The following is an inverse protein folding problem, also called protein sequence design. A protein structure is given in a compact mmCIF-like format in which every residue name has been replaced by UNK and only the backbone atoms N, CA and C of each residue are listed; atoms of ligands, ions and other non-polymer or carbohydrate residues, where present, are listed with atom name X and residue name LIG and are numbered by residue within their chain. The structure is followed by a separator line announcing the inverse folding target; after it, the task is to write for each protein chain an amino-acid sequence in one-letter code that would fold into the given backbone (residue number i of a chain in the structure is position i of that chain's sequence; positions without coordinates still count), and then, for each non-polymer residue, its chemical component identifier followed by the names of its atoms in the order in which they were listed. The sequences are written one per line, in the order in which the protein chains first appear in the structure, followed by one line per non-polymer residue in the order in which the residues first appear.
data_IF_876696444768
#
_entry.id   IF_876696444768
#
_cell.length_a   1.000
_cell.length_b   1.000
_cell.length_c   1.000
_cell.angle_alpha   90.00
_cell.angle_beta   90.00
_cell.angle_gamma   90.00
#
_symmetry.space_group_name_H-M   'P 1'
#
loop_
_entity.id
_entity.type
_entity.pdbx_description
1 polymer ?
#
# COMPACT_ATOMS: atom_id res chain seq x y z
N UNK A 1 -42.13 21.90 -13.66
CA UNK A 1 -41.42 23.26 -15.26
C UNK A 1 -39.90 23.01 -15.33
N UNK A 2 -39.77 21.96 -15.50
CA UNK A 2 -38.47 22.01 -16.42
C UNK A 2 -38.71 20.03 -17.75
N UNK A 3 -39.28 20.13 -18.37
CA UNK A 3 -39.01 19.33 -19.10
C UNK A 3 -38.69 19.19 -20.88
N UNK A 4 -38.26 20.32 -21.13
CA UNK A 4 -37.57 20.78 -22.48
C UNK A 4 -36.11 20.83 -23.17
N UNK A 5 -35.19 20.36 -22.83
CA UNK A 5 -33.96 20.19 -23.45
C UNK A 5 -32.90 19.02 -23.86
N UNK A 6 -33.93 17.92 -24.01
CA UNK A 6 -33.35 16.76 -24.01
C UNK A 6 -33.35 16.15 -25.21
N UNK A 7 -33.77 16.91 -26.11
CA UNK A 7 -34.02 16.63 -27.92
C UNK A 7 -33.32 17.49 -28.75
N UNK A 8 -32.65 18.51 -28.37
CA UNK A 8 -31.52 18.97 -29.10
C UNK A 8 -30.08 18.65 -29.59
N UNK A 9 -29.47 17.76 -28.68
CA UNK A 9 -28.70 17.32 -29.12
C UNK A 9 -28.37 16.04 -30.25
N UNK A 10 -29.16 15.06 -30.41
CA UNK A 10 -29.56 14.14 -30.98
C UNK A 10 -29.47 14.13 -32.67
N UNK A 11 -29.10 15.44 -32.98
CA UNK A 11 -29.60 15.70 -34.67
C UNK A 11 -28.30 16.32 -35.21
N UNK A 12 -27.23 16.31 -34.42
CA UNK A 12 -25.96 17.08 -35.18
C UNK A 12 -24.97 15.95 -35.46
N UNK A 13 -25.34 14.73 -35.89
CA UNK A 13 -24.37 13.68 -35.86
C UNK A 13 -24.54 12.49 -37.12
N UNK A 14 -25.31 13.56 -38.33
CA UNK A 14 -25.44 12.38 -39.42
C UNK A 14 -25.28 13.63 -40.87
N UNK A 15 -24.29 13.74 -40.74
CA UNK A 15 -23.88 14.59 -42.45
C UNK A 15 -22.38 14.47 -42.18
N UNK A 16 -21.75 13.85 -42.14
CA UNK A 16 -20.44 13.38 -43.38
C UNK A 16 -20.31 12.36 -43.94
N UNK A 17 -21.29 11.67 -44.51
CA UNK A 17 -20.59 10.37 -45.29
C UNK A 17 -20.39 10.48 -46.86
N UNK A 18 -18.86 9.95 -47.41
CA UNK A 18 -18.73 9.45 -48.54
C UNK A 18 -18.07 10.81 -49.00
N UNK A 19 -16.68 10.52 -49.33
CA UNK A 19 -15.77 10.03 -50.18
C UNK A 19 -14.69 8.74 -50.44
N UNK A 20 -15.38 8.17 -51.07
CA UNK A 20 -14.38 6.60 -51.47
C UNK A 20 -13.28 6.69 -52.15
N UNK A 21 -11.73 6.67 -51.74
CA UNK A 21 -11.21 6.38 -52.33
C UNK A 21 -10.25 5.26 -51.42
N UNK A 22 -10.17 3.91 -52.39
CA UNK A 22 -9.89 2.85 -51.55
C UNK A 22 -8.06 2.64 -51.48
N UNK A 23 -7.99 3.60 -50.23
CA UNK A 23 -6.10 3.08 -50.06
C UNK A 23 -6.43 1.93 -48.98
N UNK A 24 -5.31 1.20 -49.22
CA UNK A 24 -4.96 0.27 -48.77
C UNK A 24 -4.67 0.39 -47.08
N UNK A 25 -5.48 1.16 -46.09
CA UNK A 25 -5.37 1.32 -44.52
C UNK A 25 -4.78 0.47 -44.10
N UNK A 26 -3.51 -0.39 -43.61
CA UNK A 26 -3.06 -1.03 -42.62
C UNK A 26 -3.81 -0.75 -41.48
N UNK A 27 -4.84 -1.37 -41.20
CA UNK A 27 -5.43 -0.98 -39.72
C UNK A 27 -4.57 -1.82 -38.85
N UNK A 28 -3.58 -0.32 -38.56
CA UNK A 28 -2.89 -0.59 -37.08
C UNK A 28 -4.01 -0.71 -36.20
N UNK A 29 -4.35 -2.56 -35.31
CA UNK A 29 -5.14 -2.61 -34.32
C UNK A 29 -3.97 -1.63 -33.27
N UNK A 30 -4.40 -1.14 -32.35
CA UNK A 30 -3.28 -1.13 -31.44
C UNK A 30 -3.76 -2.38 -30.58
N UNK A 31 -1.89 -2.38 -30.03
CA UNK A 31 -2.07 -3.89 -29.40
C UNK A 31 -3.06 -4.63 -28.53
N UNK A 32 -3.89 -5.20 -28.29
CA UNK A 32 -4.83 -5.40 -27.79
C UNK A 32 -3.97 -5.31 -25.97
N UNK A 33 -4.50 -4.50 -24.93
CA UNK A 33 -3.88 -4.56 -23.96
C UNK A 33 -3.73 -5.67 -23.09
N UNK A 34 -2.47 -6.31 -23.09
CA UNK A 34 -2.76 -8.07 -22.62
C UNK A 34 -2.85 -7.54 -21.73
N UNK A 35 -3.87 -8.07 -20.62
CA UNK A 35 -4.11 -8.50 -19.42
C UNK A 35 -2.45 -8.31 -18.33
N UNK A 36 -2.33 -7.38 -17.77
CA UNK A 36 -0.82 -7.19 -17.30
C UNK A 36 -1.02 -8.55 -16.08
N UNK A 37 0.02 -9.59 -16.39
CA UNK A 37 0.47 -10.76 -16.02
C UNK A 37 0.94 -10.59 -14.32
N UNK A 38 0.32 -10.84 -13.27
CA UNK A 38 0.92 -11.09 -11.89
C UNK A 38 1.89 -11.97 -11.98
N UNK A 39 3.23 -11.74 -11.14
CA UNK A 39 4.07 -12.38 -10.76
C UNK A 39 4.55 -12.19 -9.60
N UNK A 40 4.80 -13.51 -8.77
CA UNK A 40 5.07 -13.71 -8.00
C UNK A 40 6.75 -13.80 -8.11
N UNK A 41 7.09 -12.64 -7.66
CA UNK A 41 8.84 -12.72 -7.22
C UNK A 41 9.42 -13.05 -6.02
N UNK A 42 10.34 -13.64 -5.95
CA UNK A 42 11.34 -13.90 -5.06
C UNK A 42 12.98 -12.53 -5.17
N UNK A 43 13.00 -12.19 -4.06
CA UNK A 43 13.54 -10.51 -3.91
C UNK A 43 14.22 -11.09 -2.97
N UNK A 44 16.11 -11.34 -2.68
CA UNK A 44 17.02 -11.49 -1.71
C UNK A 44 16.97 -10.07 -1.01
N UNK A 45 16.79 -10.25 0.26
CA UNK A 45 16.82 -9.67 1.52
C UNK A 45 18.14 -9.63 2.19
N UNK A 46 19.10 -9.46 2.22
CA UNK A 46 20.74 -9.39 2.90
C UNK A 46 20.46 -9.13 4.58
N UNK A 47 19.49 -7.69 4.82
CA UNK A 47 19.23 -7.85 5.82
C UNK A 47 18.46 -8.23 6.66
N UNK A 48 17.63 -8.94 6.06
CA UNK A 48 16.55 -10.09 6.68
C UNK A 48 17.44 -11.37 6.82
N UNK A 49 18.56 -11.65 5.85
CA UNK A 49 19.03 -12.96 6.18
C UNK A 49 17.58 -14.19 4.92
N UNK A 50 17.29 -13.53 4.04
CA UNK A 50 16.33 -14.60 3.56
C UNK A 50 15.65 -13.59 2.03
N UNK A 51 15.10 -14.74 1.50
CA UNK A 51 14.01 -14.30 -0.02
C UNK A 51 12.99 -13.64 1.02
N UNK A 52 12.41 -12.47 0.01
CA UNK A 52 11.01 -11.68 0.02
C UNK A 52 10.12 -11.80 -0.84
N UNK A 53 9.12 -12.60 -0.71
CA UNK A 53 8.44 -12.83 -1.71
C UNK A 53 7.23 -11.27 -2.05
N UNK A 54 7.08 -11.08 -3.15
CA UNK A 54 6.72 -9.92 -4.04
C UNK A 54 5.79 -10.18 -5.03
N UNK A 55 4.40 -9.78 -4.70
CA UNK A 55 3.54 -10.22 -5.83
C UNK A 55 3.58 -8.50 -6.48
N UNK A 56 3.82 -8.79 -7.94
CA UNK A 56 4.41 -7.86 -8.82
C UNK A 56 3.80 -7.87 -10.13
N UNK A 57 2.64 -6.49 -10.15
CA UNK A 57 2.28 -6.39 -11.94
C UNK A 57 2.56 -5.47 -12.47
N UNK A 58 3.84 -5.33 -13.63
CA UNK A 58 4.02 -4.19 -14.33
C UNK A 58 3.02 -3.67 -15.37
N UNK A 59 2.94 -2.18 -15.13
CA UNK A 59 2.20 -0.78 -15.76
C UNK A 59 3.28 0.22 -16.44
N UNK A 60 4.11 0.16 -15.73
CA UNK A 60 5.14 1.25 -15.86
C UNK A 60 6.36 1.64 -15.36
N UNK A 61 7.25 2.34 -15.14
CA UNK A 61 8.72 2.99 -14.88
C UNK A 61 7.89 3.65 -13.43
N UNK A 62 6.91 4.05 -12.90
CA UNK A 62 6.39 4.22 -11.18
C UNK A 62 5.72 2.81 -10.72
N UNK A 63 5.96 3.40 -9.79
CA UNK A 63 5.01 2.00 -9.02
C UNK A 63 3.98 2.48 -7.61
N UNK A 64 3.21 1.84 -7.46
CA UNK A 64 2.48 1.73 -5.83
C UNK A 64 2.66 0.73 -4.98
N UNK A 65 3.45 0.84 -3.99
CA UNK A 65 3.88 -0.43 -2.81
C UNK A 65 2.41 -0.30 -2.20
N UNK A 66 1.57 -1.28 -2.44
CA UNK A 66 0.81 -1.91 -0.90
C UNK A 66 1.42 -3.05 -0.17
N UNK A 67 1.21 -2.07 1.13
CA UNK A 67 1.60 -2.76 2.13
C UNK A 67 0.39 -3.28 3.17
N UNK A 68 0.43 -4.31 3.65
CA UNK A 68 -0.44 -5.31 4.22
C UNK A 68 -0.79 -4.81 5.99
N UNK A 69 -2.03 -4.93 6.67
CA UNK A 69 -2.52 -5.03 7.65
C UNK A 69 -1.33 -6.00 9.06
N UNK A 70 -2.27 -5.57 9.80
CA UNK A 70 -1.12 -6.22 11.23
C UNK A 70 -1.24 -7.85 11.08
N UNK A 71 -2.29 -8.11 10.71
CA UNK A 71 -2.11 -9.85 10.32
C UNK A 71 -1.68 -10.36 8.73
N UNK A 72 -0.76 -9.65 8.30
CA UNK A 72 -0.26 -10.06 6.77
C UNK A 72 0.35 -11.32 7.35
N UNK A 73 0.27 -12.50 5.57
CA UNK A 73 0.17 -13.51 5.01
C UNK A 73 1.14 -13.77 5.06
N UNK A 74 1.91 -15.13 5.16
CA UNK A 74 3.08 -15.08 4.67
C UNK A 74 3.52 -15.32 3.32
N UNK A 75 2.25 -15.94 2.66
CA UNK A 75 1.77 -16.64 1.46
C UNK A 75 1.51 -15.90 0.51
N UNK A 76 0.62 -14.74 0.82
CA UNK A 76 0.02 -13.60 0.05
C UNK A 76 -0.43 -12.33 0.90
N UNK A 77 -0.21 -11.41 -0.09
CA UNK A 77 -0.31 -10.20 0.28
C UNK A 77 -2.10 -9.94 0.73
N UNK A 78 -2.60 -9.68 1.22
CA UNK A 78 -4.01 -8.73 1.96
C UNK A 78 -4.92 -7.98 0.61
N UNK A 79 -4.11 -7.13 0.04
CA UNK A 79 -4.50 -6.60 -1.15
C UNK A 79 -5.24 -7.34 -2.17
N UNK A 80 -4.36 -8.61 -2.58
CA UNK A 80 -4.94 -9.14 -3.40
C UNK A 80 -5.75 -10.58 -2.94
N UNK A 81 -5.97 -10.68 -1.47
CA UNK A 81 -7.07 -11.52 -1.03
C UNK A 81 -8.37 -10.86 -1.31
N UNK A 82 -8.13 -9.74 -0.65
CA UNK A 82 -9.54 -8.92 0.22
C UNK A 82 -9.88 -7.84 -0.78
N UNK A 83 -9.24 -7.41 -2.15
CA UNK A 83 -9.44 -6.25 -2.82
C UNK A 83 -9.22 -6.92 -4.73
N UNK A 84 -9.58 -6.05 -5.41
CA UNK A 84 -9.63 -5.95 -6.67
C UNK A 84 -8.35 -5.35 -7.33
N UNK A 85 -7.17 -4.76 -6.48
CA UNK A 85 -6.19 -4.13 -6.29
C UNK A 85 -5.78 -4.09 -7.86
N UNK A 86 -5.22 -5.42 -8.37
CA UNK A 86 -4.35 -5.80 -9.56
C UNK A 86 -5.44 -5.29 -10.70
N UNK A 87 -6.41 -5.51 -10.74
CA UNK A 87 -7.34 -5.12 -11.49
C UNK A 87 -7.82 -3.35 -11.89
N UNK A 88 -7.85 -2.77 -10.35
CA UNK A 88 -7.58 -1.49 -10.66
C UNK A 88 -6.65 -0.98 -11.35
N UNK A 89 -5.52 -1.41 -10.98
CA UNK A 89 -3.84 -1.00 -12.00
C UNK A 89 -3.72 -1.42 -13.15
N UNK A 90 -4.29 -2.11 -13.48
CA UNK A 90 -4.61 -2.47 -14.73
C UNK A 90 -4.69 -1.68 -16.17
N UNK A 91 -3.50 -1.39 -17.11
CA UNK A 91 -3.52 -0.49 -17.85
C UNK A 91 -3.42 1.09 -17.51
N UNK A 92 -3.08 1.19 -16.00
CA UNK A 92 -2.93 2.57 -15.41
C UNK A 92 -1.77 3.22 -16.10
N UNK A 93 -0.67 2.08 -16.54
CA UNK A 93 0.63 3.34 -16.54
C UNK A 93 1.38 3.01 -15.41
N UNK A 94 0.68 2.30 -14.18
CA UNK A 94 1.64 2.43 -12.84
C UNK A 94 1.91 0.76 -12.54
N UNK A 95 2.60 0.25 -12.20
CA UNK A 95 3.49 -0.64 -11.62
C UNK A 95 2.87 -1.02 -9.94
N UNK A 96 2.04 -2.34 -9.82
CA UNK A 96 1.73 -2.61 -8.66
C UNK A 96 2.97 -3.36 -7.58
N UNK A 97 3.23 -3.11 -6.71
CA UNK A 97 4.27 -3.96 -6.13
C UNK A 97 3.94 -4.44 -4.51
N UNK A 98 3.60 -5.38 -4.25
CA UNK A 98 2.92 -5.80 -2.65
C UNK A 98 3.87 -7.31 -2.45
N UNK A 99 4.72 -6.56 -1.43
CA UNK A 99 5.35 -7.43 -0.36
C UNK A 99 4.22 -8.43 0.66
N UNK A 100 5.05 -9.49 0.57
CA UNK A 100 4.25 -10.60 1.51
C UNK A 100 4.69 -10.99 2.73
N UNK A 101 4.12 -11.07 3.70
CA UNK A 101 4.75 -11.14 5.04
C UNK A 101 5.00 -9.74 5.98
N UNK A 102 5.53 -10.33 6.97
CA UNK A 102 5.75 -8.56 7.87
C UNK A 102 4.28 -8.65 8.19
N UNK A 103 3.90 -9.77 9.13
CA UNK A 103 2.74 -9.63 10.68
C UNK A 103 3.32 -8.87 11.68
N UNK A 104 2.90 -7.99 12.21
CA UNK A 104 2.73 -7.43 13.26
C UNK A 104 4.65 -6.21 13.42
N UNK A 105 4.42 -6.23 11.69
CA UNK A 105 6.15 -5.42 11.53
C UNK A 105 6.08 -3.94 11.50
N UNK A 106 5.06 -3.10 11.21
CA UNK A 106 4.89 -1.80 11.34
C UNK A 106 5.76 -1.11 10.16
N UNK A 107 6.02 -2.33 9.31
CA UNK A 107 7.25 -2.31 8.29
C UNK A 107 7.98 -1.26 8.88
N UNK A 108 9.36 -1.44 9.51
CA UNK A 108 10.60 -1.09 10.17
C UNK A 108 11.21 -1.89 10.22
N UNK A 109 12.63 -1.38 11.01
CA UNK A 109 13.74 -2.26 11.38
C UNK A 109 13.21 -2.51 12.52
N UNK A 110 13.32 -3.27 13.57
CA UNK A 110 13.62 -4.19 14.67
C UNK A 110 14.61 -3.58 15.35
N UNK A 111 14.55 -3.14 16.27
CA UNK A 111 16.05 -3.60 17.12
C UNK A 111 16.35 -4.73 17.53
N UNK A 112 15.90 -6.06 17.80
CA UNK A 112 15.41 -6.86 18.37
C UNK A 112 15.10 -7.92 17.27
N UNK A 113 15.65 -9.30 17.36
CA UNK A 113 14.45 -10.58 16.53
C UNK A 113 13.05 -10.51 16.82
N UNK A 114 12.74 -10.75 15.60
CA UNK A 114 10.94 -10.62 16.03
C UNK A 114 10.67 -11.84 16.59
N UNK A 115 9.75 -12.34 17.31
CA UNK A 115 9.56 -13.26 17.93
C UNK A 115 7.99 -13.72 18.06
N UNK A 116 7.18 -14.67 17.23
CA UNK A 116 5.65 -14.56 17.21
C UNK A 116 5.49 -15.64 15.76
N UNK A 117 4.13 -16.66 16.39
CA UNK A 117 3.81 -17.55 16.14
C UNK A 117 4.54 -18.72 15.89
N UNK A 118 5.69 -18.66 16.60
CA UNK A 118 6.57 -19.90 17.30
C UNK A 118 7.61 -19.67 16.64
N UNK A 119 8.21 -18.87 15.58
CA UNK A 119 8.94 -18.25 15.25
C UNK A 119 9.87 -17.35 15.42
N UNK A 120 10.97 -17.60 14.80
CA UNK A 120 12.00 -16.03 15.13
C UNK A 120 12.52 -15.70 13.38
N UNK A 121 12.34 -14.31 13.71
CA UNK A 121 12.79 -13.71 12.62
C UNK A 121 13.33 -12.35 12.74
N UNK A 122 14.68 -12.17 11.52
CA UNK A 122 14.84 -10.70 11.78
C UNK A 122 13.89 -9.98 10.98
N UNK A 123 13.28 -8.56 11.40
CA UNK A 123 12.47 -8.07 10.73
C UNK A 123 13.75 -6.68 10.09
N UNK A 124 13.75 -6.11 9.07
CA UNK A 124 14.59 -5.06 8.37
C UNK A 124 13.55 -4.66 7.02
N UNK A 125 12.39 -4.05 7.66
CA UNK A 125 11.38 -4.17 6.82
C UNK A 125 11.44 -2.58 5.88
N UNK A 126 12.17 -1.97 6.83
CA UNK A 126 12.40 -0.13 5.96
C UNK A 126 13.58 -0.50 5.23
N UNK A 127 14.56 -1.07 5.46
CA UNK A 127 15.93 -1.31 4.63
C UNK A 127 15.50 -2.05 3.40
N UNK A 128 14.58 -3.41 2.88
CA UNK A 128 14.35 -3.88 2.48
C UNK A 128 12.97 -2.86 0.96
N UNK A 129 12.18 -2.40 1.97
CA UNK A 129 11.87 -1.51 1.23
C UNK A 129 11.99 -0.50 0.98
N UNK A 130 13.14 0.50 0.85
CA UNK A 130 14.07 1.38 0.49
C UNK A 130 15.28 1.39 -0.14
N UNK A 131 15.79 0.56 0.16
CA UNK A 131 17.01 -0.08 -0.48
C UNK A 131 17.28 -1.48 -1.01
N UNK A 132 16.56 -2.52 -0.45
CA UNK A 132 17.12 -3.75 -1.42
C UNK A 132 16.08 -4.18 -2.76
N UNK A 133 14.45 -4.16 -1.92
CA UNK A 133 13.59 -4.33 -2.84
C UNK A 133 13.38 -2.86 -4.00
N UNK A 134 13.91 -1.97 -4.07
CA UNK A 134 13.89 -0.77 -5.20
C UNK A 134 15.15 -0.87 -6.12
N UNK A 135 16.31 -1.23 -5.05
CA UNK A 135 17.56 -1.84 -6.37
C UNK A 135 17.40 -2.55 -6.88
N UNK A 136 16.46 -4.09 -6.41
CA UNK A 136 16.29 -5.04 -6.99
C UNK A 136 15.03 -5.22 -8.32
N UNK A 137 14.21 -4.11 -7.92
CA UNK A 137 13.12 -3.64 -8.93
C UNK A 137 13.43 -2.90 -10.42
N UNK A 138 14.51 -2.38 -9.83
CA UNK A 138 15.10 -1.11 -11.03
C UNK A 138 15.98 -1.97 -11.42
N UNK A 139 16.91 -3.07 -11.65
CA UNK A 139 17.63 -4.08 -12.37
C UNK A 139 16.80 -4.86 -13.23
N UNK A 140 16.04 -5.34 -12.54
CA UNK A 140 14.87 -6.72 -12.64
C UNK A 140 13.18 -6.24 -13.58
N UNK A 141 12.93 -5.47 -13.37
CA UNK A 141 11.31 -4.71 -13.37
C UNK A 141 11.83 -3.69 -14.46
N UNK A 142 12.79 -2.71 -14.73
CA UNK A 142 12.09 -1.34 -14.59
C UNK A 142 11.96 -0.52 -14.20
N UNK A 143 11.78 -0.21 -13.04
CA UNK A 143 11.01 0.38 -12.17
C UNK A 143 11.59 1.29 -11.68
N UNK A 144 11.56 2.33 -11.72
CA UNK A 144 12.35 3.79 -11.17
C UNK A 144 12.39 3.44 -9.57
N UNK A 145 13.51 3.57 -8.80
CA UNK A 145 13.66 3.90 -7.39
C UNK A 145 13.24 5.07 -7.27
N UNK A 146 13.00 6.49 -7.86
CA UNK A 146 12.26 7.41 -7.06
C UNK A 146 10.80 7.69 -7.38
N UNK A 147 10.18 8.68 -6.51
CA UNK A 147 8.73 8.81 -7.54
C UNK A 147 8.38 7.77 -7.20
N UNK A 148 7.88 7.19 -6.63
CA UNK A 148 7.03 6.20 -6.56
C UNK A 148 5.84 6.48 -5.81
N UNK A 149 4.71 5.53 -5.38
CA UNK A 149 3.58 5.46 -4.50
C UNK A 149 3.76 5.10 -3.61
N UNK A 150 3.44 4.80 -2.33
CA UNK A 150 3.37 3.79 -0.96
C UNK A 150 1.72 4.20 -0.48
N UNK A 151 1.03 2.85 0.03
CA UNK A 151 -0.01 3.10 0.35
C UNK A 151 -0.37 2.00 1.50
N UNK A 152 -1.08 2.47 2.41
CA UNK A 152 -0.73 1.05 3.52
C UNK A 152 -2.67 1.12 4.30
N UNK A 153 -2.95 0.42 5.15
CA UNK A 153 -3.91 -0.12 5.55
C UNK A 153 -3.87 -0.36 7.13
N UNK A 154 -4.20 0.03 7.84
CA UNK A 154 -4.47 -0.62 9.43
C UNK A 154 -2.99 0.00 9.96
N UNK A 155 -2.31 -0.95 10.62
CA UNK A 155 -1.08 -1.18 10.89
C UNK A 155 0.08 -0.05 10.07
N UNK A 156 -0.11 -0.78 8.52
CA UNK A 156 1.10 -0.11 7.43
C UNK A 156 0.26 1.00 6.83
N UNK A 157 -0.95 1.67 7.55
CA UNK A 157 -1.40 2.85 7.28
C UNK A 157 -0.26 4.07 7.85
N UNK A 158 -0.04 3.77 8.95
CA UNK A 158 1.02 4.86 9.36
C UNK A 158 2.61 4.72 8.78
N UNK A 159 2.99 3.38 8.35
CA UNK A 159 4.12 2.76 7.67
C UNK A 159 4.50 3.72 6.68
N UNK A 160 3.31 3.43 5.58
CA UNK A 160 3.38 4.67 4.36
C UNK A 160 3.77 5.96 4.52
N UNK A 161 2.85 6.76 5.55
CA UNK A 161 3.55 7.67 5.53
C UNK A 161 4.73 8.09 6.39
N UNK A 162 5.26 7.33 7.51
CA UNK A 162 6.39 6.98 7.70
C UNK A 162 7.62 7.13 6.80
N UNK A 163 7.84 6.29 5.87
CA UNK A 163 8.31 5.87 4.85
C UNK A 163 8.32 6.92 4.02
N UNK A 164 7.28 7.62 3.40
CA UNK A 164 7.35 8.88 2.88
C UNK A 164 8.13 10.02 3.42
N UNK A 165 8.29 10.00 4.95
CA UNK A 165 8.80 11.40 5.73
C UNK A 165 10.10 11.16 5.37
N UNK A 166 10.68 9.65 5.33
CA UNK A 166 12.04 9.70 5.71
C UNK A 166 12.98 9.09 4.53
N UNK A 167 12.10 8.71 3.67
CA UNK A 167 12.15 8.24 2.49
C UNK A 167 11.75 8.81 0.43
N UNK A 168 11.64 10.73 1.00
CA UNK A 168 11.28 11.20 -0.10
C UNK A 168 11.53 11.17 -1.36
N UNK A 169 13.07 10.54 -2.13
CA UNK A 169 13.11 10.96 -3.07
C UNK A 169 12.34 9.21 -3.57
N UNK A 170 12.28 8.50 -2.67
CA UNK A 170 11.35 7.24 -3.23
C UNK A 170 10.10 7.39 -3.21
N UNK A 171 9.23 7.99 -2.32
CA UNK A 171 7.94 7.95 -2.19
C UNK A 171 7.55 9.47 -2.39
N UNK A 172 7.02 10.17 -3.01
CA UNK A 172 6.42 11.20 -3.81
C UNK A 172 4.87 11.11 -3.12
N UNK A 173 4.50 9.94 -3.41
CA UNK A 173 2.88 10.23 -2.80
C UNK A 173 2.65 9.07 -1.64
N UNK A 174 1.92 9.43 -0.64
CA UNK A 174 1.67 8.41 0.85
C UNK A 174 0.08 8.05 1.04
N UNK A 175 0.21 7.29 0.81
CA UNK A 175 -1.79 6.96 1.54
C UNK A 175 -2.05 6.22 2.54
N UNK A 176 -2.48 6.55 3.45
CA UNK A 176 -3.29 5.79 4.64
C UNK A 176 -4.45 5.84 4.46
N UNK A 177 -4.94 4.24 4.77
CA UNK A 177 -6.26 3.94 5.00
C UNK A 177 -6.22 3.40 6.91
N UNK A 178 -7.21 4.07 7.21
CA UNK A 178 -7.87 3.25 8.64
C UNK A 178 -6.46 3.59 9.63
N UNK A 179 -5.52 4.26 9.07
CA UNK A 179 -4.00 3.63 10.47
C UNK A 179 -4.12 4.74 11.36
N UNK A 180 -3.06 4.02 11.90
CA UNK A 180 -2.94 4.48 13.43
C UNK A 180 -1.78 5.54 13.24
N UNK A 181 -2.57 7.09 13.47
CA UNK A 181 -1.58 8.22 12.86
C UNK A 181 -0.89 8.87 14.41
N UNK A 182 -1.15 8.39 15.58
CA UNK A 182 -0.54 9.05 16.69
C UNK A 182 -0.04 8.33 17.49
N UNK A 183 0.59 7.17 17.39
CA UNK A 183 1.59 5.93 18.02
C UNK A 183 2.03 5.90 19.12
N UNK A 184 2.76 7.56 19.05
CA UNK A 184 3.75 7.46 20.50
C UNK A 184 3.13 8.48 21.73
N UNK A 185 1.76 8.81 21.31
CA UNK A 185 0.95 9.29 22.21
C UNK A 185 -0.05 8.27 23.02
N UNK A 186 -0.30 9.10 24.15
CA UNK A 186 -1.34 8.37 25.41
C UNK A 186 -0.96 6.66 25.34
N UNK A 187 -2.28 6.34 25.98
CA UNK A 187 -2.44 4.77 25.75
C UNK A 187 -2.16 4.02 24.53
N UNK A 188 -2.01 4.71 23.13
CA UNK A 188 -1.35 3.99 21.60
C UNK A 188 -0.14 2.84 21.94
N UNK A 189 0.57 3.01 22.58
CA UNK A 189 1.94 1.90 22.64
C UNK A 189 1.69 1.33 23.08
N UNK A 190 0.38 0.91 24.20
CA UNK A 190 -0.30 0.01 24.90
C UNK A 190 -1.28 -1.01 23.79
N UNK A 191 -2.01 -0.14 23.18
CA UNK A 191 -2.91 -0.44 22.57
C UNK A 191 -2.19 -1.64 21.19
N UNK A 192 -0.81 -0.72 20.68
CA UNK A 192 -0.24 -1.19 19.60
C UNK A 192 0.53 -3.05 20.11
N UNK A 193 1.27 -2.84 21.29
CA UNK A 193 1.78 -3.66 22.28
C UNK A 193 0.09 -5.27 22.13
N UNK A 194 -0.94 -4.80 22.42
CA UNK A 194 -1.90 -5.81 22.64
C UNK A 194 -2.57 -6.34 21.65
N UNK A 195 -2.12 -5.60 20.68
CA UNK A 195 -3.03 -5.83 19.09
C UNK A 195 -1.71 -7.17 18.33
N UNK A 196 -0.32 -6.38 19.03
CA UNK A 196 0.97 -7.24 18.04
C UNK A 196 0.81 -8.90 19.31
N UNK A 197 0.32 -8.73 20.20
CA UNK A 197 0.30 -10.00 21.13
C UNK A 197 -0.49 -10.68 20.28
N UNK A 198 -2.22 -10.13 20.16
CA UNK A 198 -3.11 -10.63 19.61
C UNK A 198 -2.65 -11.56 18.72
N UNK A 199 -1.94 -10.94 17.87
CA UNK A 199 -2.20 -11.54 16.04
C UNK A 199 -1.33 -12.29 15.93
N UNK A 200 0.02 -12.53 16.89
CA UNK A 200 1.14 -13.25 16.87
C UNK A 200 2.06 -13.65 18.18
N UNK A 201 1.65 -12.89 19.36
CA UNK A 201 2.51 -12.79 20.20
C UNK A 201 3.93 -12.07 20.30
N UNK A 202 3.79 -11.12 19.31
CA UNK A 202 4.94 -10.30 19.16
C UNK A 202 4.74 -9.38 20.23
N UNK A 203 6.01 -9.05 20.21
CA UNK A 203 6.50 -8.08 21.47
C UNK A 203 6.97 -6.89 21.07
N UNK A 204 6.14 -5.38 21.32
CA UNK A 204 6.02 -3.85 20.58
C UNK A 204 7.85 -3.70 21.62
N UNK A 205 8.09 -4.15 22.61
CA UNK A 205 9.51 -3.66 23.22
C UNK A 205 10.53 -4.19 22.64
N UNK A 206 10.74 -5.26 21.34
CA UNK A 206 11.61 -5.55 20.79
C UNK A 206 10.93 -4.67 19.44
N UNK A 207 10.33 -4.20 19.28
CA UNK A 207 10.16 -3.75 17.73
C UNK A 207 11.08 -2.04 17.93
N UNK A 208 10.65 -1.30 18.68
CA UNK A 208 10.96 -0.13 19.40
C UNK A 208 11.48 0.59 20.77
N UNK A 209 11.62 -0.61 21.27
CA UNK A 209 12.44 -0.45 23.12
C UNK A 209 10.95 0.00 23.55
N UNK A 210 11.45 0.75 24.92
CA UNK A 210 10.43 1.42 25.90
C UNK A 210 9.37 2.54 25.39
N UNK A 211 8.36 2.18 25.61
CA UNK A 211 7.52 3.40 25.58
C UNK A 211 7.45 4.11 25.94
N UNK A 212 7.46 5.91 24.64
CA UNK A 212 7.85 7.19 24.77
C UNK A 212 9.38 7.06 24.42
N UNK A 213 10.06 6.36 24.13
CA UNK A 213 11.27 5.87 23.58
C UNK A 213 11.63 6.85 22.06
N UNK A 214 12.42 7.05 21.21
CA UNK A 214 12.70 7.73 20.20
C UNK A 214 12.20 7.05 19.52
N UNK A 215 12.37 5.89 19.22
CA UNK A 215 11.18 5.12 18.08
C UNK A 215 10.13 5.35 17.93
N UNK A 216 9.45 5.26 18.73
CA UNK A 216 7.78 5.59 18.72
C UNK A 216 7.54 6.94 18.15
N UNK A 217 8.16 8.17 19.07
CA UNK A 217 8.24 9.01 18.25
C UNK A 217 8.69 9.31 16.54
N UNK A 218 9.35 8.32 16.51
CA UNK A 218 10.32 8.61 14.94
C UNK A 218 9.30 8.14 13.93
N UNK A 219 8.28 6.88 14.28
CA UNK A 219 7.23 5.94 14.03
C UNK A 219 5.99 6.99 13.90
N UNK A 220 6.09 7.66 14.50
CA UNK A 220 4.60 8.72 14.59
C UNK A 220 4.49 9.42 13.84
N UNK A 221 3.26 9.37 12.75
CA UNK A 221 2.87 10.29 11.42
C UNK A 221 2.29 11.63 11.71
N UNK A 222 2.11 11.68 13.77
CA UNK A 222 1.27 12.90 14.16
C UNK A 222 3.12 13.56 14.54
N UNK A 223 4.03 12.82 14.63
CA UNK A 223 5.13 13.90 15.11
C UNK A 223 5.86 14.43 14.17
N UNK A 224 5.69 13.55 12.50
CA UNK A 224 6.42 13.28 11.87
C UNK A 224 5.98 14.20 10.49
N UNK A 225 4.30 15.10 10.94
CA UNK A 225 3.73 15.97 9.49
C UNK A 225 4.98 16.89 9.30
N UNK A 226 5.80 17.57 10.26
CA UNK A 226 6.33 18.62 9.45
C UNK A 226 7.33 17.97 8.07
N UNK A 227 8.25 16.85 8.23
CA UNK A 227 9.00 16.17 7.57
C UNK A 227 7.84 16.25 6.40
N UNK A 228 6.94 15.25 6.16
CA UNK A 228 5.91 15.15 5.39
C UNK A 228 5.69 16.35 4.60
N UNK A 229 5.56 17.66 4.93
CA UNK A 229 5.11 19.40 4.65
C UNK A 229 6.78 19.43 4.07
N UNK A 230 7.58 19.87 4.01
CA UNK A 230 8.79 20.11 3.77
C UNK A 230 9.16 19.42 2.89
N UNK A 231 8.77 17.91 2.74
CA UNK A 231 9.12 17.08 1.42
C UNK A 231 8.40 17.61 0.37
N UNK A 232 7.20 17.83 0.61
CA UNK A 232 6.43 18.28 -0.46
C UNK A 232 5.44 16.96 -1.14
N UNK A 233 5.28 15.89 0.08
CA UNK A 233 4.58 14.42 -0.48
C UNK A 233 3.14 14.56 -0.07
N UNK A 234 2.82 14.58 -1.77
CA UNK A 234 1.64 14.21 -1.03
C UNK A 234 0.60 13.22 -0.64
N UNK A 235 -0.57 13.37 0.00
CA UNK A 235 -0.45 12.86 1.42
C UNK A 235 -2.48 12.45 1.16
N UNK A 236 -3.00 11.21 1.07
CA UNK A 236 -4.00 10.93 1.66
C UNK A 236 -4.46 9.77 2.64
N UNK A 237 -5.01 10.36 2.83
CA UNK A 237 -5.90 10.00 4.43
C UNK A 237 -7.13 9.36 4.53
N UNK A 238 -7.14 8.57 4.47
CA UNK A 238 -8.99 7.98 4.66
C UNK A 238 -9.42 7.04 6.12
N UNK A 239 -10.55 7.19 7.17
CA UNK A 239 -10.68 6.53 7.93
C UNK A 239 -11.82 6.52 7.75
N UNK A 240 -12.71 5.24 8.19
CA UNK A 240 -14.36 5.12 8.49
C UNK A 240 -14.84 5.67 9.75
N UNK A 241 -15.94 6.24 9.84
CA UNK A 241 -16.69 6.62 10.54
C UNK A 241 -17.04 5.91 11.66
N UNK A 242 -17.30 4.74 11.72
CA UNK A 242 -17.31 3.81 12.71
C UNK A 242 -18.81 3.25 12.67
N UNK A 243 -19.25 3.62 11.49
CA UNK A 243 -20.91 3.33 11.25
C UNK A 243 -20.52 2.04 10.50
N UNK A 244 -21.73 1.04 10.61
CA UNK A 244 -21.58 -0.40 10.14
C UNK A 244 -21.81 -0.30 9.03
N UNK A 245 -21.71 -0.65 7.86
CA UNK A 245 -21.86 -0.69 6.34
C UNK A 245 -22.54 -2.33 5.70
N UNK A 246 -22.58 -2.01 4.75
CA UNK A 246 -23.35 -3.35 3.97
C UNK A 246 -22.36 -4.84 4.29
N UNK A 247 -21.35 -3.99 4.22
CA UNK A 247 -20.14 -5.09 4.28
C UNK A 247 -19.85 -6.30 5.55
N UNK A 248 -20.23 -5.15 7.09
CA UNK A 248 -19.99 -5.88 7.75
C UNK A 248 -21.46 -6.51 8.69
N UNK A 249 -22.78 -6.44 7.46
CA UNK A 249 -23.63 -7.36 8.14
C UNK A 249 -23.07 -9.13 7.99
N UNK A 250 -22.06 -9.61 7.49
CA UNK A 250 -21.67 -10.74 7.60
C UNK A 250 -21.12 -11.08 8.68
N UNK A 251 -20.40 -10.59 9.58
CA UNK A 251 -20.01 -10.28 10.45
C UNK A 251 -20.39 -10.73 11.82
N UNK A 252 -21.26 -10.93 11.46
CA UNK A 252 -22.13 -11.47 13.02
C UNK A 252 -21.54 -10.26 14.07
N UNK A 253 -22.57 -10.47 15.29
CA UNK A 253 -22.56 -9.15 16.41
C UNK A 253 -20.67 -9.02 16.79
N UNK A 254 -19.90 -9.55 16.07
CA UNK A 254 -18.39 -8.69 16.29
C UNK A 254 -18.51 -7.35 16.42
N UNK A 255 -19.46 -6.82 17.82
CA UNK A 255 -18.57 -5.30 17.60
C UNK A 255 -17.16 -5.07 17.98
N UNK A 256 -16.68 -4.91 17.26
CA UNK A 256 -15.62 -4.37 17.29
C UNK A 256 -16.36 -2.90 18.34
N UNK A 257 -15.52 -2.89 19.68
CA UNK A 257 -15.87 -1.44 20.56
C UNK A 257 -15.57 -0.56 20.01
N UNK A 258 -16.05 0.51 20.10
CA UNK A 258 -16.12 1.55 19.02
C UNK A 258 -14.40 2.62 20.10
N UNK A 259 -14.46 2.16 20.62
CA UNK A 259 -12.99 2.77 20.78
C UNK A 259 -11.87 2.40 21.05
N UNK A 260 -12.37 1.29 19.72
CA UNK A 260 -10.97 1.11 18.76
C UNK A 260 -11.22 1.62 17.48
N UNK A 261 -11.90 2.59 16.85
CA UNK A 261 -11.77 3.45 16.35
C UNK A 261 -11.69 4.79 16.57
#
# INVERSE_FOLDING_TARGET
VVRHSMKAIRNILALVAAVLLPGLGLLVQPPAASAAHVEVLSVPSPSMGRNITVQFQGGGPKAVYLLDGLRAQDDRNGWDINTGAFSWFDGSGVSVVMPVGGESSFYTDWYRPAVGNGTTQTYKWETFLTSELPAWLAANKGVSQSGNAVVGLSMSGSSALILAAYHPGQFAYAGSLSGFLNLSADYWPVLVSVAMADAGGFNALDMWGPFGGPAWQRNDPTVQVGRLVSNGTRIWVYSGNGNPTDLDAGLGNAQIPAQFL
#
